data_IF_702016199904
#
_entry.id   IF_702016199904
#
_cell.length_a   1.000
_cell.length_b   1.000
_cell.length_c   1.000
_cell.angle_alpha   90.00
_cell.angle_beta   90.00
_cell.angle_gamma   90.00
#
_symmetry.space_group_name_H-M   'P 1'
#
loop_
_entity.id
_entity.type
_entity.pdbx_description
1 polymer ?
#
# COMPACT_ATOMS: atom_id res chain seq x y z
N UNK A 1 25.18 42.47 3.02
CA UNK A 1 23.72 42.30 2.60
C UNK A 1 22.92 42.88 3.38
N UNK A 2 21.94 43.90 2.86
CA UNK A 2 21.20 45.04 3.51
C UNK A 2 20.07 44.13 4.08
N UNK A 3 19.52 44.69 5.12
CA UNK A 3 18.25 43.94 6.10
C UNK A 3 17.43 43.58 5.29
N UNK A 4 16.82 44.77 3.72
CA UNK A 4 16.00 44.66 3.02
C UNK A 4 16.29 43.64 2.36
N UNK A 5 17.36 43.29 1.29
CA UNK A 5 17.78 42.40 0.83
C UNK A 5 17.43 40.81 1.48
N UNK A 6 17.90 40.78 2.48
CA UNK A 6 17.33 39.29 3.77
C UNK A 6 15.85 39.30 3.84
N UNK A 7 15.37 39.97 4.01
CA UNK A 7 14.01 40.11 3.96
C UNK A 7 12.95 39.78 3.09
N UNK A 8 13.52 40.23 1.58
CA UNK A 8 13.13 39.74 0.58
C UNK A 8 13.53 38.32 0.07
N UNK A 9 14.64 37.80 0.28
CA UNK A 9 14.47 36.53 -0.19
C UNK A 9 13.48 35.54 0.70
N UNK A 10 13.42 35.69 2.02
CA UNK A 10 12.96 35.36 2.98
C UNK A 10 11.55 35.44 2.95
N UNK A 11 11.18 36.22 2.32
CA UNK A 11 9.57 36.53 2.01
C UNK A 11 9.44 35.52 0.55
N UNK A 12 10.06 35.72 0.05
CA UNK A 12 10.43 34.81 -1.62
C UNK A 12 10.14 33.30 -1.26
N UNK A 13 10.95 32.91 -0.21
CA UNK A 13 11.19 31.61 0.00
C UNK A 13 9.83 31.08 0.70
N UNK A 14 8.91 31.75 1.58
CA UNK A 14 8.09 31.31 2.31
C UNK A 14 6.69 31.40 1.34
N UNK A 15 6.80 31.88 0.41
CA UNK A 15 5.71 32.25 -0.68
C UNK A 15 5.49 31.30 -1.68
N UNK A 16 7.25 30.30 -2.06
CA UNK A 16 7.58 29.33 -2.95
C UNK A 16 7.40 27.87 -1.95
N UNK A 17 7.35 28.02 -0.90
CA UNK A 17 7.52 27.01 -0.22
C UNK A 17 5.89 26.59 0.58
N UNK A 18 5.16 27.70 0.69
CA UNK A 18 3.63 27.19 1.11
C UNK A 18 2.83 26.96 0.11
N UNK A 19 2.94 26.90 -1.18
CA UNK A 19 1.86 27.14 -2.39
C UNK A 19 1.73 25.82 -2.59
N UNK A 20 2.67 24.85 -2.80
CA UNK A 20 2.90 23.29 -3.06
C UNK A 20 2.85 22.40 -2.14
N UNK A 21 1.74 22.38 -1.15
CA UNK A 21 1.24 21.35 -0.73
C UNK A 21 0.99 20.39 -1.20
N UNK A 22 1.54 19.21 -1.49
CA UNK A 22 1.08 17.75 -2.35
C UNK A 22 -0.30 17.87 -1.19
N UNK A 23 -1.44 17.97 -2.09
CA UNK A 23 -3.02 17.00 -1.57
C UNK A 23 -2.88 15.73 -1.36
N UNK A 24 -2.47 15.32 -0.18
CA UNK A 24 -2.56 14.08 1.03
C UNK A 24 -3.73 13.57 1.18
N UNK A 25 -3.99 12.49 -0.03
CA UNK A 25 -5.57 11.54 0.32
C UNK A 25 -4.57 10.46 0.27
N UNK A 26 -5.70 9.67 1.00
CA UNK A 26 -5.64 8.25 0.77
C UNK A 26 -6.00 7.77 -0.38
N UNK A 27 -4.97 6.81 -1.08
CA UNK A 27 -4.70 5.62 -2.29
C UNK A 27 -6.41 6.02 -2.89
N UNK A 28 -6.84 5.08 -1.98
CA UNK A 28 -8.45 4.75 -2.47
C UNK A 28 -9.56 5.86 -1.76
N UNK A 29 -9.91 6.03 -3.01
CA UNK A 29 -11.09 7.11 -3.30
C UNK A 29 -12.44 5.90 -2.70
N UNK A 30 -12.61 4.83 -3.93
CA UNK A 30 -13.57 3.99 -3.90
C UNK A 30 -12.91 2.85 -3.66
N UNK A 31 -14.17 1.99 -2.96
CA UNK A 31 -13.13 0.12 -3.01
C UNK A 31 -14.60 0.13 -4.19
N UNK A 32 -14.16 -1.28 -4.86
CA UNK A 32 -14.51 -2.11 -5.77
C UNK A 32 -15.01 -3.73 -5.23
N UNK A 33 -16.05 -3.99 -5.03
CA UNK A 33 -16.67 -4.78 -4.29
C UNK A 33 -16.45 -6.25 -4.92
N UNK A 34 -15.63 -6.60 -5.85
CA UNK A 34 -14.72 -7.79 -6.19
C UNK A 34 -14.19 -7.85 -7.59
N UNK A 35 -13.29 -8.37 -7.29
CA UNK A 35 -12.32 -8.61 -8.20
C UNK A 35 -11.97 -10.69 -8.52
N UNK A 36 -12.11 -10.84 -9.67
CA UNK A 36 -11.59 -12.50 -10.20
C UNK A 36 -9.98 -12.68 -9.44
N UNK A 37 -10.11 -13.69 -8.84
CA UNK A 37 -8.99 -14.08 -8.34
C UNK A 37 -8.10 -14.33 -9.24
N UNK A 38 -8.18 -15.09 -10.34
CA UNK A 38 -6.94 -15.55 -11.90
C UNK A 38 -7.12 -14.04 -12.62
N UNK A 39 -7.41 -12.95 -11.89
CA UNK A 39 -6.64 -11.86 -12.84
C UNK A 39 -5.89 -10.88 -11.81
N UNK A 40 -6.18 -11.28 -10.18
CA UNK A 40 -5.23 -10.92 -9.16
C UNK A 40 -3.36 -11.35 -9.45
N UNK A 41 -2.82 -10.22 -9.84
CA UNK A 41 -1.23 -10.45 -9.67
C UNK A 41 -0.64 -10.78 -8.44
N UNK A 42 -0.81 -9.35 -7.38
CA UNK A 42 -0.86 -9.23 -5.76
C UNK A 42 -1.52 -8.43 -5.47
N UNK A 43 -1.38 -8.27 -3.99
CA UNK A 43 -2.06 -7.52 -2.79
C UNK A 43 -1.22 -6.90 -2.04
N UNK A 44 -1.46 -5.62 -2.37
CA UNK A 44 -0.55 -4.53 -1.28
C UNK A 44 -1.30 -4.58 -0.16
N UNK A 45 -1.18 -3.92 0.82
CA UNK A 45 -1.68 -3.89 1.89
C UNK A 45 -1.20 -2.72 1.93
N UNK A 46 -1.52 -1.60 2.89
CA UNK A 46 -0.93 -0.35 3.17
C UNK A 46 -1.44 0.33 4.47
N UNK A 47 -0.95 0.26 5.62
CA UNK A 47 -1.38 0.24 6.87
C UNK A 47 -1.85 1.98 6.63
N UNK A 48 -2.72 2.20 8.01
CA UNK A 48 -2.70 3.71 8.06
C UNK A 48 -1.56 4.41 8.22
N UNK A 49 -1.80 5.83 7.36
CA UNK A 49 -0.75 6.74 7.20
C UNK A 49 -1.04 8.45 7.62
N UNK A 50 -0.05 9.26 8.53
CA UNK A 50 -0.63 10.69 8.87
C UNK A 50 -1.19 11.60 7.68
N UNK A 51 -1.00 10.98 6.61
CA UNK A 51 -2.48 11.57 5.75
C UNK A 51 -3.59 10.50 4.89
N UNK A 52 -3.37 9.57 5.64
CA UNK A 52 -4.76 8.15 5.56
C UNK A 52 -4.87 7.79 6.18
N UNK A 53 -5.88 8.19 7.71
CA UNK A 53 -5.83 6.95 8.24
C UNK A 53 -7.32 5.73 8.54
N UNK A 54 -7.08 4.95 7.33
CA UNK A 54 -7.49 3.73 7.07
C UNK A 54 -6.62 2.89 6.57
N UNK A 55 -7.03 2.19 6.48
CA UNK A 55 -6.13 0.72 6.00
C UNK A 55 -6.60 0.83 4.87
N UNK A 56 -5.58 0.20 3.47
CA UNK A 56 -6.08 0.59 2.17
C UNK A 56 -5.49 -1.02 1.43
N UNK A 57 -6.45 -1.79 0.99
CA UNK A 57 -5.84 -2.91 0.17
C UNK A 57 -6.18 -2.87 -1.14
N UNK A 58 -5.35 -2.83 -1.70
CA UNK A 58 -4.74 -2.62 -3.15
C UNK A 58 -4.94 -4.23 -4.22
N UNK A 59 -5.50 -4.26 -5.05
CA UNK A 59 -5.59 -5.59 -5.85
C UNK A 59 -4.72 -5.31 -6.98
N UNK A 60 -3.44 -5.59 -7.38
CA UNK A 60 -3.14 -5.25 -8.63
C UNK A 60 -3.23 -6.81 -9.48
N UNK A 61 -3.41 -6.48 -10.57
CA UNK A 61 -4.37 -7.03 -11.62
C UNK A 61 -3.18 -7.40 -12.16
N UNK A 62 -3.40 -8.48 -13.34
CA UNK A 62 -2.29 -9.02 -14.17
C UNK A 62 -2.04 -8.20 -15.03
N UNK A 63 -2.65 -6.96 -15.86
CA UNK A 63 -2.58 -6.30 -17.12
C UNK A 63 -1.98 -5.22 -15.83
N UNK A 64 -1.62 -5.06 -14.68
CA UNK A 64 -1.06 -3.93 -14.04
C UNK A 64 -2.14 -2.97 -14.00
N UNK A 65 -3.21 -3.00 -14.05
CA UNK A 65 -4.47 -1.92 -13.11
C UNK A 65 -4.89 -2.76 -11.50
N UNK A 66 -4.91 -1.28 -11.06
CA UNK A 66 -4.66 -1.00 -9.09
C UNK A 66 -6.24 -1.49 -9.38
N UNK A 67 -7.12 -2.01 -8.51
CA UNK A 67 -8.40 -1.82 -7.93
C UNK A 67 -8.06 -2.16 -6.74
N UNK A 68 -9.29 -1.05 -5.61
CA UNK A 68 -9.04 -0.58 -3.87
C UNK A 68 -10.27 -1.60 -3.67
N UNK A 69 -9.41 -2.85 -2.61
CA UNK A 69 -10.74 -3.66 -2.21
C UNK A 69 -11.24 -2.42 -0.72
N UNK A 70 -12.24 -3.33 -0.11
CA UNK A 70 -12.68 -3.19 0.88
C UNK A 70 -12.45 -3.74 2.01
N UNK A 71 -11.22 -3.07 3.28
CA UNK A 71 -10.10 -3.89 4.00
C UNK A 71 -10.94 -4.75 4.99
N UNK A 72 -12.42 -4.89 5.28
CA UNK A 72 -12.76 -5.56 6.15
C UNK A 72 -13.92 -6.32 5.22
N UNK A 73 -14.02 -6.07 4.00
CA UNK A 73 -14.95 -6.90 2.77
C UNK A 73 -15.10 -8.60 2.96
N UNK A 74 -15.91 -9.28 2.78
CA UNK A 74 -15.98 -10.86 2.71
C UNK A 74 -14.79 -10.64 1.43
N UNK A 75 -14.62 -10.37 0.30
CA UNK A 75 -13.70 -10.28 -0.69
C UNK A 75 -11.90 -10.55 0.22
N UNK A 76 -11.81 -9.28 0.89
CA UNK A 76 -10.18 -8.86 1.60
C UNK A 76 -9.86 -10.43 2.32
N UNK A 77 -11.40 -10.29 3.27
CA UNK A 77 -10.35 -11.69 4.34
C UNK A 77 -10.76 -12.70 4.05
N UNK A 78 -11.14 -13.52 2.78
CA UNK A 78 -11.50 -14.37 1.87
C UNK A 78 -9.37 -14.20 1.84
N UNK A 79 -8.89 -13.28 1.13
CA UNK A 79 -7.57 -13.25 0.54
C UNK A 79 -6.68 -13.52 1.54
N UNK A 80 -6.77 -12.94 2.72
CA UNK A 80 -6.14 -12.83 3.72
C UNK A 80 -6.24 -14.26 4.11
N UNK A 81 -6.77 -15.05 4.50
CA UNK A 81 -6.91 -16.27 4.68
C UNK A 81 -6.23 -17.36 3.69
N UNK A 82 -6.27 -17.30 2.47
CA UNK A 82 -5.51 -18.03 1.35
C UNK A 82 -4.28 -18.20 1.54
N UNK A 83 -3.84 -16.34 1.26
CA UNK A 83 -2.44 -16.02 1.95
C UNK A 83 -1.86 -16.95 3.12
N UNK A 84 -2.97 -16.83 4.24
CA UNK A 84 -2.10 -17.51 5.49
C UNK A 84 -1.97 -18.90 5.56
N UNK A 85 -2.63 -19.97 4.50
CA UNK A 85 -2.94 -21.16 4.46
C UNK A 85 -1.58 -21.28 3.90
N UNK A 86 -1.17 -20.73 2.35
CA UNK A 86 -0.23 -21.02 1.58
C UNK A 86 0.95 -20.79 2.31
N UNK A 87 1.08 -19.87 3.16
CA UNK A 87 2.36 -19.18 3.65
C UNK A 87 2.89 -20.72 4.97
N UNK A 88 1.89 -20.97 4.95
CA UNK A 88 1.89 -22.37 6.18
C UNK A 88 2.37 -23.61 5.43
N UNK A 89 1.63 -23.64 4.42
CA UNK A 89 1.59 -24.95 3.57
C UNK A 89 3.35 -25.16 2.84
N UNK A 90 3.89 -23.71 2.73
CA UNK A 90 5.42 -23.57 2.21
C UNK A 90 6.25 -24.14 3.20
N UNK A 91 6.03 -23.20 4.78
CA UNK A 91 6.65 -23.78 6.00
C UNK A 91 6.71 -25.00 6.14
N UNK A 92 5.35 -25.57 5.67
CA UNK A 92 5.54 -27.27 6.64
C UNK A 92 7.35 -28.27 5.82
N UNK A 93 7.01 -27.66 3.83
CA UNK A 93 7.52 -28.26 2.58
C UNK A 93 9.60 -28.58 3.46
N UNK A 94 9.69 -27.12 3.98
CA UNK A 94 11.47 -26.87 4.21
C UNK A 94 11.76 -27.24 5.01
N UNK A 95 10.74 -28.18 6.26
CA UNK A 95 11.09 -28.84 7.10
C UNK A 95 11.18 -30.20 7.09
N UNK A 96 11.68 -31.14 5.73
CA UNK A 96 11.68 -32.44 5.33
C UNK A 96 12.77 -32.73 6.12
N UNK A 97 12.65 -34.22 6.40
CA UNK A 97 13.99 -34.66 7.31
C UNK A 97 15.02 -34.45 6.55
N UNK A 98 16.00 -33.95 7.13
CA UNK A 98 17.59 -34.47 6.39
C UNK A 98 18.22 -35.94 6.68
N UNK A 99 18.26 -36.74 5.84
CA UNK A 99 18.25 -37.81 6.01
C UNK A 99 19.83 -37.66 5.47
N UNK A 100 20.83 -37.66 6.96
CA UNK A 100 22.03 -38.11 7.12
C UNK A 100 22.17 -39.79 6.50
N UNK A 101 22.97 -39.62 5.48
CA UNK A 101 23.36 -40.94 5.03
C UNK A 101 24.55 -41.16 5.64
N UNK A 102 24.68 -42.88 6.39
CA UNK A 102 25.71 -43.10 7.06
C UNK A 102 26.52 -43.99 6.03
#
# INVERSE_FOLDING_TARGET
>A
MNTATRCIILLACAAICTSNSPILNCRCVKNSDAVSRHLIARIKQLPPRWYCNREELIAVLKDGREKCLAPNGRFAQAIKRYRTQRAMTRKTSTTGPKTTAA
#
